data_IF_635765775857
#
_entry.id   IF_635765775857
#
_cell.length_a   1.000
_cell.length_b   1.000
_cell.length_c   1.000
_cell.angle_alpha   90.00
_cell.angle_beta   90.00
_cell.angle_gamma   90.00
#
_symmetry.space_group_name_H-M   'P 1'
#
loop_
_entity.id
_entity.type
_entity.pdbx_description
1 polymer ?
#
# COMPACT_ATOMS: atom_id res chain seq x y z
N UNK A 1 -32.68 -11.57 21.03
CA UNK A 1 -32.48 -10.20 20.28
C UNK A 1 -31.48 -10.07 19.14
N UNK A 2 -31.63 -10.07 18.01
CA UNK A 2 -30.36 -10.68 16.98
C UNK A 2 -30.33 -8.34 16.60
N UNK A 3 -28.53 -8.68 17.04
CA UNK A 3 -28.42 -7.33 16.42
C UNK A 3 -27.94 -7.39 14.87
N UNK A 4 -28.67 -6.82 14.25
CA UNK A 4 -28.47 -6.31 13.08
C UNK A 4 -27.71 -5.05 12.58
N UNK A 5 -26.34 -5.75 11.82
CA UNK A 5 -25.06 -4.60 11.56
C UNK A 5 -25.93 -4.19 10.43
N UNK A 6 -26.21 -2.86 10.35
CA UNK A 6 -26.14 -2.01 9.26
C UNK A 6 -25.19 -2.07 8.17
N UNK A 7 -25.02 -2.33 7.22
CA UNK A 7 -23.62 -2.38 6.50
C UNK A 7 -23.69 -0.87 5.54
N UNK A 8 -22.68 -0.20 5.83
CA UNK A 8 -22.37 0.82 5.12
C UNK A 8 -21.91 -0.01 3.25
N UNK A 9 -22.19 1.03 2.31
CA UNK A 9 -22.45 0.24 1.17
C UNK A 9 -20.64 0.69 0.92
N UNK A 10 -19.98 0.12 0.15
CA UNK A 10 -18.71 -0.08 0.29
C UNK A 10 -18.97 -0.54 -1.47
N UNK A 11 -18.36 0.75 -2.17
CA UNK A 11 -18.20 0.10 -3.69
C UNK A 11 -16.65 -0.74 -3.81
N UNK A 12 -16.04 -0.98 -5.16
CA UNK A 12 -15.32 -1.55 -5.40
C UNK A 12 -14.78 -2.72 -5.01
N UNK A 13 -13.64 -3.58 -5.03
CA UNK A 13 -13.83 -5.02 -5.09
C UNK A 13 -13.84 -5.29 -3.25
N UNK A 14 -13.79 -4.52 -2.52
CA UNK A 14 -14.48 -5.19 -0.72
C UNK A 14 -16.09 -5.17 -1.15
N UNK A 15 -16.62 -4.60 -2.02
CA UNK A 15 -18.35 -4.13 -2.35
C UNK A 15 -18.69 -5.78 -2.92
N UNK A 16 -17.67 -6.11 -4.03
CA UNK A 16 -17.71 -7.43 -4.69
C UNK A 16 -18.00 -9.06 -3.50
N UNK A 17 -16.51 -8.57 -2.55
CA UNK A 17 -16.52 -9.26 -1.46
C UNK A 17 -17.56 -9.91 -0.75
N UNK A 18 -18.36 -8.38 -0.21
CA UNK A 18 -19.14 -8.67 0.81
C UNK A 18 -20.66 -9.29 0.31
N UNK A 19 -21.01 -9.14 -1.19
CA UNK A 19 -21.98 -10.06 -1.60
C UNK A 19 -21.58 -11.28 -2.40
N UNK A 20 -20.15 -11.76 -2.27
CA UNK A 20 -19.79 -13.23 -2.36
C UNK A 20 -19.68 -13.89 -0.99
N UNK A 21 -19.43 -13.08 0.25
CA UNK A 21 -20.01 -13.76 1.45
C UNK A 21 -21.35 -13.87 1.83
N UNK A 22 -22.36 -12.86 1.22
CA UNK A 22 -24.04 -13.66 1.56
C UNK A 22 -24.37 -15.06 0.52
N UNK A 23 -23.64 -15.43 -0.08
CA UNK A 23 -24.16 -16.88 -0.54
C UNK A 23 -23.14 -17.98 -0.23
N UNK A 24 -22.62 -17.95 0.67
CA UNK A 24 -21.50 -19.14 1.27
C UNK A 24 -21.48 -18.99 2.43
N UNK A 25 -22.28 -19.65 3.45
CA UNK A 25 -22.65 -20.38 4.70
C UNK A 25 -21.64 -21.33 4.97
N UNK A 26 -21.40 -22.02 4.29
CA UNK A 26 -20.30 -22.95 4.72
C UNK A 26 -18.91 -22.66 4.68
N UNK A 27 -18.04 -21.39 4.19
CA UNK A 27 -16.74 -20.76 4.14
C UNK A 27 -16.11 -20.38 4.58
N UNK A 28 -16.90 -19.47 5.92
CA UNK A 28 -16.62 -18.49 6.99
C UNK A 28 -15.48 -18.54 7.52
N UNK A 29 -14.52 -19.92 8.11
CA UNK A 29 -13.53 -20.12 8.10
C UNK A 29 -12.21 -20.17 7.40
N UNK A 30 -12.63 -19.86 6.13
CA UNK A 30 -11.64 -20.57 5.07
C UNK A 30 -11.58 -18.86 4.31
N UNK A 31 -12.68 -18.11 4.71
CA UNK A 31 -13.00 -16.64 4.68
C UNK A 31 -12.48 -15.86 5.99
N UNK A 32 -12.78 -15.97 6.62
CA UNK A 32 -11.38 -15.51 8.10
C UNK A 32 -10.43 -15.79 8.02
N UNK A 33 -10.01 -17.22 7.79
CA UNK A 33 -8.04 -17.28 7.14
C UNK A 33 -8.03 -16.24 6.13
N UNK A 34 -9.00 -16.23 4.87
CA UNK A 34 -7.90 -15.15 4.01
C UNK A 34 -7.97 -13.68 4.84
N UNK A 35 -8.83 -13.49 5.23
CA UNK A 35 -8.87 -12.11 5.23
C UNK A 35 -8.01 -11.93 6.58
N UNK A 36 -7.64 -12.48 7.67
CA UNK A 36 -6.56 -12.93 8.57
C UNK A 36 -5.28 -13.21 8.03
N UNK A 37 -4.95 -13.14 6.82
CA UNK A 37 -3.69 -13.18 6.03
C UNK A 37 -3.55 -11.69 5.13
N UNK A 38 -4.66 -11.47 4.59
CA UNK A 38 -4.41 -10.38 3.62
C UNK A 38 -4.58 -8.86 4.60
N UNK A 39 -5.06 -9.36 5.86
CA UNK A 39 -4.87 -8.05 6.67
C UNK A 39 -3.42 -8.06 7.12
N UNK A 40 -2.35 -8.89 8.26
CA UNK A 40 -1.51 -9.39 8.39
C UNK A 40 -0.14 -9.39 7.67
N UNK A 41 -0.71 -9.81 5.85
CA UNK A 41 0.52 -9.38 4.93
C UNK A 41 1.93 -10.39 5.18
N UNK A 42 1.75 -10.67 4.00
CA UNK A 42 2.96 -12.03 3.98
C UNK A 42 4.64 -11.21 2.99
N UNK A 43 4.92 -10.41 4.19
CA UNK A 43 6.20 -9.38 3.63
C UNK A 43 7.66 -10.61 3.63
N UNK A 44 8.23 -10.02 2.52
CA UNK A 44 9.71 -10.65 2.81
C UNK A 44 10.80 -9.56 3.73
N UNK A 45 9.98 -8.51 3.79
CA UNK A 45 10.78 -7.30 4.82
C UNK A 45 10.00 -7.71 6.15
N UNK A 46 9.63 -8.38 6.59
CA UNK A 46 8.43 -8.45 7.56
C UNK A 46 9.23 -7.45 9.12
N UNK A 47 8.87 -6.21 8.80
CA UNK A 47 9.24 -5.46 10.42
C UNK A 47 8.70 -5.97 11.71
N UNK A 48 7.91 -6.81 11.75
CA UNK A 48 7.63 -7.27 12.85
C UNK A 48 8.85 -7.79 13.68
N UNK A 49 9.83 -8.56 12.85
CA UNK A 49 10.94 -9.03 13.27
C UNK A 49 12.33 -7.91 14.46
N UNK A 50 11.65 -6.31 14.03
CA UNK A 50 12.10 -5.57 14.14
C UNK A 50 11.62 -4.98 15.49
N UNK A 51 10.76 -5.58 16.03
CA UNK A 51 9.27 -5.11 16.76
C UNK A 51 8.55 -4.22 16.24
N UNK A 52 8.51 -3.60 15.00
CA UNK A 52 7.22 -3.02 14.61
C UNK A 52 5.99 -3.52 14.47
N UNK A 53 4.89 -2.40 14.64
CA UNK A 53 3.49 -3.30 14.65
C UNK A 53 3.40 -2.53 13.62
N UNK A 54 2.03 -3.74 12.74
CA UNK A 54 1.38 -3.38 11.46
C UNK A 54 0.47 -2.70 11.58
N UNK A 55 0.01 -1.52 11.29
CA UNK A 55 -1.08 -0.82 11.31
C UNK A 55 -2.11 -0.80 10.26
N UNK A 56 -1.78 -0.96 8.80
CA UNK A 56 -2.06 -0.95 7.95
C UNK A 56 -1.37 -1.69 6.74
N UNK A 57 -2.21 -2.59 6.04
CA UNK A 57 -2.30 -3.19 4.90
C UNK A 57 -3.18 -3.59 4.08
N UNK A 58 -2.43 -3.38 2.59
CA UNK A 58 -3.24 -3.80 1.20
C UNK A 58 -3.21 -5.06 0.82
N UNK A 59 -3.87 -5.88 0.29
CA UNK A 59 -3.09 -7.51 -0.63
C UNK A 59 -2.69 -6.60 -2.08
N UNK A 60 -1.24 -7.65 -2.24
CA UNK A 60 -0.66 -7.19 -3.59
C UNK A 60 -1.90 -6.78 -4.70
N UNK A 61 -1.53 -6.34 -5.53
CA UNK A 61 -2.60 -5.86 -6.57
C UNK A 61 -1.32 -5.32 -7.97
N UNK A 62 -0.04 -5.39 -7.96
CA UNK A 62 0.62 -4.58 -8.82
C UNK A 62 0.62 -6.02 -10.27
N UNK A 63 0.54 -4.39 -11.08
CA UNK A 63 1.13 -5.50 -12.83
C UNK A 63 2.24 -5.11 -12.74
N UNK A 64 2.87 -6.13 -14.01
CA UNK A 64 4.19 -5.80 -14.74
C UNK A 64 4.39 -4.31 -15.34
N UNK A 65 2.98 -3.99 -16.15
CA UNK A 65 3.23 -2.45 -16.57
C UNK A 65 2.71 -1.60 -15.58
N UNK A 66 3.75 -0.72 -15.34
CA UNK A 66 3.36 0.23 -13.79
C UNK A 66 3.73 1.97 -14.79
N UNK A 67 2.93 3.00 -13.94
CA UNK A 67 3.42 4.80 -14.06
C UNK A 67 3.71 4.97 -12.91
N UNK A 68 4.05 6.27 -12.66
CA UNK A 68 4.06 6.68 -11.27
C UNK A 68 3.64 8.17 -11.90
N UNK A 69 2.86 8.81 -10.54
CA UNK A 69 1.53 10.17 -10.80
C UNK A 69 2.39 10.86 -9.59
N UNK A 70 2.48 12.24 -9.95
CA UNK A 70 2.11 13.24 -8.71
C UNK A 70 0.83 13.19 -8.00
N UNK A 71 1.11 13.94 -7.00
CA UNK A 71 0.14 13.86 -5.75
C UNK A 71 0.16 15.50 -5.44
N UNK A 72 0.79 15.90 -5.08
CA UNK A 72 0.79 17.96 -5.28
C UNK A 72 0.27 18.05 -6.34
N UNK A 73 -1.25 19.52 -5.92
CA UNK A 73 -2.26 20.02 -6.99
C UNK A 73 -1.55 21.40 -7.19
N UNK A 74 -1.35 22.27 -6.00
CA UNK A 74 -0.68 23.34 -6.10
C UNK A 74 0.44 23.85 -4.91
N UNK A 75 1.09 22.97 -4.23
CA UNK A 75 1.32 22.70 -3.27
C UNK A 75 2.77 22.41 -3.11
N UNK A 76 3.85 23.07 -2.44
CA UNK A 76 5.40 22.38 -3.24
C UNK A 76 5.34 21.07 -1.69
N UNK A 77 4.63 20.61 -0.72
CA UNK A 77 4.64 19.49 -0.29
C UNK A 77 3.56 18.90 0.69
N UNK A 78 3.29 18.46 1.19
CA UNK A 78 1.88 17.61 1.75
C UNK A 78 2.42 16.78 2.93
N UNK A 79 1.47 16.65 4.13
CA UNK A 79 1.44 15.70 4.92
C UNK A 79 1.47 14.06 3.97
N UNK A 80 2.36 13.24 5.22
CA UNK A 80 1.89 11.68 4.83
C UNK A 80 0.78 11.19 4.75
N UNK A 81 -0.30 11.81 5.90
CA UNK A 81 -1.79 11.04 5.45
C UNK A 81 -2.37 11.94 4.53
N UNK A 82 -2.02 13.16 3.97
CA UNK A 82 -3.09 13.84 3.08
C UNK A 82 -2.25 13.16 1.70
N UNK A 83 -0.91 12.68 1.00
CA UNK A 83 -0.66 12.11 0.27
C UNK A 83 -1.37 10.65 0.20
N UNK A 84 -1.16 9.88 1.69
CA UNK A 84 -2.04 8.92 1.77
C UNK A 84 -3.55 9.01 1.06
N UNK A 85 -4.29 9.90 1.36
CA UNK A 85 -5.75 10.04 0.83
C UNK A 85 -5.86 10.17 -0.49
N UNK A 86 -4.99 11.34 -1.25
CA UNK A 86 -4.89 11.56 -2.26
C UNK A 86 -4.31 9.81 -3.16
N UNK A 87 -3.60 9.02 -2.99
CA UNK A 87 -2.81 7.83 -3.76
C UNK A 87 -4.25 6.91 -3.62
N UNK A 88 -5.62 7.34 -2.72
CA UNK A 88 -6.72 6.31 -3.00
C UNK A 88 -7.75 7.18 -4.34
N UNK A 89 -7.28 8.24 -3.87
CA UNK A 89 -8.35 9.28 -5.30
C UNK A 89 -7.77 8.88 -6.86
N UNK A 90 -6.29 8.62 -6.57
CA UNK A 90 -5.38 8.49 -7.72
C UNK A 90 -5.34 7.11 -8.60
N UNK A 91 -6.17 6.48 -7.66
CA UNK A 91 -5.71 4.90 -7.69
C UNK A 91 -4.24 4.09 -7.48
N UNK A 92 -3.62 4.80 -7.24
CA UNK A 92 -2.27 4.63 -6.61
C UNK A 92 -1.89 4.22 -5.54
N UNK A 93 -2.65 3.30 -4.16
CA UNK A 93 -2.49 2.92 -3.25
C UNK A 93 -1.98 1.88 -2.85
N UNK A 94 -0.74 1.75 -3.75
CA UNK A 94 -0.02 0.16 -3.44
C UNK A 94 0.36 -0.20 -2.30
N UNK A 95 0.76 -1.29 -1.67
CA UNK A 95 1.14 -1.54 -0.24
C UNK A 95 2.93 -2.43 -0.26
N UNK A 96 3.25 -2.49 0.89
CA UNK A 96 4.50 -3.18 0.86
C UNK A 96 4.73 -4.47 -0.33
N UNK A 97 3.60 -5.37 -0.26
CA UNK A 97 3.61 -6.43 -0.84
C UNK A 97 4.00 -6.14 -2.67
N UNK A 98 3.39 -5.16 -2.87
CA UNK A 98 3.78 -4.13 -4.08
C UNK A 98 5.13 -3.88 -4.20
N UNK A 99 5.40 -3.25 -3.81
CA UNK A 99 6.93 -2.88 -3.43
C UNK A 99 7.85 -3.91 -3.98
N UNK A 100 8.01 -5.10 -3.25
CA UNK A 100 8.63 -6.32 -2.49
C UNK A 100 8.76 -6.74 -4.15
N UNK A 101 7.27 -6.82 -4.89
CA UNK A 101 7.73 -7.75 -6.22
C UNK A 101 8.20 -6.79 -7.22
N UNK A 102 7.76 -5.32 -6.92
CA UNK A 102 8.85 -4.75 -8.15
C UNK A 102 10.22 -4.82 -7.29
N UNK A 103 10.57 -5.23 -6.36
CA UNK A 103 12.36 -4.84 -6.34
C UNK A 103 12.35 -6.50 -6.59
N UNK A 104 12.17 -7.28 -7.14
CA UNK A 104 12.34 -8.98 -7.26
C UNK A 104 11.93 -8.56 -9.12
N UNK A 105 11.57 -7.59 -9.54
CA UNK A 105 11.58 -7.12 -11.28
C UNK A 105 12.13 -5.86 -11.57
N UNK A 106 13.48 -5.27 -11.24
CA UNK A 106 13.68 -4.20 -11.09
C UNK A 106 13.68 -3.64 -12.74
N UNK A 107 13.94 -4.65 -13.53
CA UNK A 107 14.33 -4.20 -14.81
C UNK A 107 12.96 -3.89 -15.75
N UNK A 108 11.60 -4.43 -14.96
CA UNK A 108 10.25 -3.77 -15.38
C UNK A 108 9.78 -2.20 -14.89
N UNK A 109 10.93 -1.69 -13.81
CA UNK A 109 10.44 -0.64 -13.41
C UNK A 109 10.97 0.68 -14.65
N UNK A 110 10.51 1.37 -14.92
CA UNK A 110 10.82 2.41 -15.78
C UNK A 110 11.97 3.62 -15.48
N UNK A 111 13.48 3.10 -16.35
CA UNK A 111 14.15 4.28 -15.95
C UNK A 111 14.35 5.85 -15.32
N UNK A 112 12.77 6.07 -16.66
CA UNK A 112 12.48 7.61 -16.21
C UNK A 112 12.10 7.77 -14.57
N UNK A 113 12.00 6.80 -13.89
CA UNK A 113 11.09 6.86 -12.38
C UNK A 113 12.64 6.91 -11.56
N UNK A 114 13.17 6.08 -11.89
CA UNK A 114 14.91 6.61 -10.97
C UNK A 114 15.26 7.53 -10.41
N UNK A 115 15.08 9.07 -10.96
CA UNK A 115 14.61 10.32 -10.62
C UNK A 115 13.95 10.49 -9.18
N UNK A 116 12.74 9.75 -9.06
CA UNK A 116 12.27 9.57 -7.78
C UNK A 116 12.27 8.60 -6.92
N UNK A 117 11.38 9.27 -5.60
CA UNK A 117 11.19 8.06 -4.35
C UNK A 117 9.85 7.40 -4.73
N UNK A 118 9.13 6.07 -4.65
CA UNK A 118 8.48 5.23 -5.64
C UNK A 118 7.67 5.07 -3.93
N UNK A 119 6.47 5.70 -3.66
CA UNK A 119 6.20 5.37 -2.45
C UNK A 119 4.72 4.77 -2.28
N UNK A 120 4.66 3.42 -1.62
CA UNK A 120 3.47 2.89 -1.27
C UNK A 120 2.35 2.94 -0.04
N UNK A 121 1.81 3.79 0.03
CA UNK A 121 1.39 4.26 1.33
C UNK A 121 -0.12 3.15 1.73
N UNK A 122 -0.30 2.02 1.33
CA UNK A 122 -1.23 1.19 1.75
C UNK A 122 -1.07 0.25 2.58
N UNK A 123 0.58 0.42 3.40
CA UNK A 123 0.85 -0.72 4.04
C UNK A 123 1.56 0.17 5.24
N UNK A 124 1.10 0.42 6.32
CA UNK A 124 1.88 1.34 7.18
C UNK A 124 1.77 0.80 8.73
N UNK A 125 2.94 0.87 8.88
CA UNK A 125 4.54 0.31 10.12
C UNK A 125 4.02 1.29 11.26
N UNK A 126 4.17 0.90 12.42
CA UNK A 126 4.76 1.73 13.62
C UNK A 126 5.88 1.52 14.05
N UNK A 127 7.03 2.13 14.76
CA UNK A 127 8.37 1.43 14.98
C UNK A 127 8.55 1.22 16.61
N UNK A 128 9.21 1.19 17.66
CA UNK A 128 8.93 1.31 19.08
C UNK A 128 8.89 2.65 19.68
N UNK A 129 9.62 3.35 18.81
CA UNK A 129 9.22 5.03 19.39
C UNK A 129 7.92 5.65 19.15
N UNK A 130 6.97 4.84 18.46
CA UNK A 130 5.63 5.53 17.94
C UNK A 130 5.46 5.91 16.47
N UNK A 131 6.61 6.63 15.60
CA UNK A 131 6.59 6.84 14.44
C UNK A 131 5.76 5.81 13.63
N UNK A 132 5.32 6.94 12.48
CA UNK A 132 4.38 5.94 11.50
C UNK A 132 5.19 5.69 10.36
N UNK A 133 5.66 4.78 9.49
CA UNK A 133 6.23 4.27 8.32
C UNK A 133 5.17 3.88 7.29
N UNK A 134 5.49 4.56 6.24
CA UNK A 134 5.25 3.92 4.71
C UNK A 134 6.47 3.23 4.25
N UNK A 135 6.18 2.10 3.19
CA UNK A 135 7.43 2.08 2.52
C UNK A 135 7.84 2.32 1.31
N UNK A 136 8.88 2.64 0.80
CA UNK A 136 9.56 3.24 -0.30
C UNK A 136 10.27 2.76 -1.48
N UNK A 137 10.72 3.07 -3.02
CA UNK A 137 11.77 2.86 -3.48
C UNK A 137 12.29 3.72 -3.97
N UNK A 138 13.88 3.69 -4.03
CA UNK A 138 14.96 4.77 -4.64
C UNK A 138 15.83 3.83 -5.31
N UNK A 139 16.16 4.52 -6.06
CA UNK A 139 17.62 4.14 -7.46
C UNK A 139 19.06 4.70 -6.41
N UNK A 140 19.42 3.81 -6.65
CA UNK A 140 21.21 4.19 -5.87
C UNK A 140 21.78 3.13 -5.89
N UNK A 141 22.95 3.69 -6.20
CA UNK A 141 24.19 2.57 -6.67
C UNK A 141 23.82 1.63 -7.91
N UNK A 142 23.05 1.83 -8.64
CA UNK A 142 22.36 1.03 -9.84
C UNK A 142 21.48 -0.54 -9.68
N UNK A 143 21.15 -0.07 -8.37
CA UNK A 143 19.54 -0.28 -7.96
C UNK A 143 18.88 -0.05 -7.46
N UNK A 144 17.27 -0.92 -7.33
CA UNK A 144 16.22 -0.27 -6.41
C UNK A 144 16.76 -0.75 -5.41
N UNK A 145 16.08 -0.14 -4.29
CA UNK A 145 16.53 0.01 -2.62
C UNK A 145 15.00 -0.17 -2.10
N UNK A 146 14.49 -0.93 -1.15
CA UNK A 146 13.54 -0.73 -0.62
C UNK A 146 13.77 -0.05 1.09
N UNK A 147 12.85 0.97 1.34
CA UNK A 147 13.11 1.30 3.12
C UNK A 147 11.87 1.77 2.99
N UNK A 148 12.35 2.86 4.45
CA UNK A 148 10.70 3.09 5.18
C UNK A 148 10.48 4.41 5.73
N UNK A 149 10.05 5.13 4.79
CA UNK A 149 9.83 6.70 5.10
C UNK A 149 9.28 7.12 6.42
N UNK A 150 9.42 8.28 7.23
CA UNK A 150 8.26 8.70 8.05
C UNK A 150 7.15 9.34 7.79
N UNK A 151 5.86 8.71 7.58
CA UNK A 151 4.94 9.17 7.52
C UNK A 151 4.16 10.67 7.85
N UNK A 152 4.37 11.20 8.93
CA UNK A 152 4.32 12.12 9.46
C UNK A 152 5.49 13.58 9.38
N UNK A 153 6.39 13.41 8.21
CA UNK A 153 6.94 14.14 7.40
C UNK A 153 6.62 14.57 6.32
N UNK A 154 7.15 15.51 5.60
CA UNK A 154 6.69 16.19 4.41
C UNK A 154 7.00 15.44 3.13
N UNK A 155 5.98 14.81 1.95
CA UNK A 155 6.48 14.74 1.28
C UNK A 155 6.54 15.46 0.00
N UNK A 156 7.23 15.59 -0.65
CA UNK A 156 7.84 16.72 -2.08
C UNK A 156 7.13 16.22 -3.23
N UNK A 157 8.22 17.17 -4.33
CA UNK A 157 8.20 16.88 -5.73
C UNK A 157 8.31 15.98 -6.64
N UNK A 158 9.42 15.38 -5.92
CA UNK A 158 10.11 14.00 -6.02
C UNK A 158 10.01 12.86 -5.49
N UNK A 159 8.75 12.50 -4.61
CA UNK A 159 8.29 11.41 -4.67
C UNK A 159 6.78 11.10 -5.50
N UNK A 160 6.73 9.99 -5.58
CA UNK A 160 5.69 9.65 -6.44
C UNK A 160 4.87 8.95 -6.30
N UNK A 161 3.67 8.42 -6.45
CA UNK A 161 3.31 6.94 -5.97
C UNK A 161 3.07 6.56 -7.44
N UNK A 162 3.28 4.96 -7.35
CA UNK A 162 2.78 3.53 -8.12
C UNK A 162 1.49 3.32 -8.59
N UNK A 163 1.25 3.62 -9.77
CA UNK A 163 0.09 3.47 -10.47
C UNK A 163 -0.01 2.18 -11.36
N UNK A 164 -1.00 1.44 -11.81
CA UNK A 164 -1.26 0.80 -13.27
C UNK A 164 -0.70 1.68 -14.53
N UNK A 165 -0.25 1.32 -15.25
CA UNK A 165 -0.02 2.00 -16.57
C UNK A 165 -1.27 1.73 -17.00
N UNK A 166 -2.50 2.74 -17.85
CA UNK A 166 -3.68 2.29 -18.56
C UNK A 166 -2.89 2.02 -20.15
#
# INVERSE_FOLDING_TARGET
MSHEVSLVEFEGPLGELVQQCKSNRGRFDEFKLWLKKVVTGTFKRDMRKEGWTLLENAPRRISPIIDAVPFLKNENSVKGDLMATRAVELDANYGQEDAEWLLEHQDMIPVKLRSYYLVFPATKWRDLDGDRFVPFLYWHGGRWVLRFFWLDDVFRSDDRLVRPRK
#
